data_IF_069186987341
#
_entry.id   IF_069186987341
#
_cell.length_a   1.000
_cell.length_b   1.000
_cell.length_c   1.000
_cell.angle_alpha   90.00
_cell.angle_beta   90.00
_cell.angle_gamma   90.00
#
_symmetry.space_group_name_H-M   'P 1'
#
loop_
_entity.id
_entity.type
_entity.pdbx_description
1 polymer ?
#
# COMPACT_ATOMS: atom_id res chain seq x y z
N UNK A 1 -2.86 -20.03 39.82
CA UNK A 1 -2.73 -18.12 38.51
C UNK A 1 -1.25 -18.98 37.83
N UNK A 2 0.05 -18.79 38.56
CA UNK A 2 1.09 -19.32 37.80
C UNK A 2 1.22 -20.68 36.73
N UNK A 3 0.83 -21.51 37.09
CA UNK A 3 0.75 -22.55 35.95
C UNK A 3 0.67 -22.34 34.66
N UNK A 4 -0.45 -21.78 34.67
CA UNK A 4 -1.08 -21.23 33.46
C UNK A 4 -0.68 -20.37 32.18
N UNK A 5 0.00 -19.91 33.16
CA UNK A 5 0.91 -18.24 32.57
C UNK A 5 2.29 -19.09 31.90
N UNK A 6 3.07 -19.56 32.70
CA UNK A 6 4.38 -20.47 32.37
C UNK A 6 3.89 -21.27 30.76
N UNK A 7 2.65 -22.35 31.11
CA UNK A 7 2.26 -22.81 29.92
C UNK A 7 2.10 -21.93 28.57
N UNK A 8 1.51 -21.11 28.79
CA UNK A 8 0.96 -19.96 27.75
C UNK A 8 2.71 -19.60 27.15
N UNK A 9 3.44 -19.11 27.95
CA UNK A 9 4.79 -18.63 28.02
C UNK A 9 5.45 -20.15 26.87
N UNK A 10 5.25 -20.68 27.34
CA UNK A 10 5.81 -22.30 26.79
C UNK A 10 5.15 -22.15 25.61
N UNK A 11 4.02 -22.40 25.10
CA UNK A 11 3.27 -22.47 23.80
C UNK A 11 3.75 -21.48 22.55
N UNK A 12 4.16 -19.91 23.69
CA UNK A 12 4.49 -18.78 22.07
C UNK A 12 6.06 -19.15 22.09
N UNK A 13 6.67 -19.64 22.72
CA UNK A 13 8.14 -20.07 22.82
C UNK A 13 8.29 -21.05 21.61
N UNK A 14 8.09 -22.12 21.93
CA UNK A 14 7.89 -23.11 20.73
C UNK A 14 7.12 -22.95 19.84
N UNK A 15 5.91 -22.14 19.85
CA UNK A 15 5.09 -21.28 18.10
C UNK A 15 5.98 -20.57 17.54
N UNK A 16 7.14 -19.60 17.69
CA UNK A 16 7.84 -18.64 17.36
C UNK A 16 9.24 -20.02 17.06
N UNK A 17 9.69 -20.58 17.43
CA UNK A 17 11.08 -21.68 17.19
C UNK A 17 10.23 -22.00 15.89
N UNK A 18 9.33 -22.99 15.85
CA UNK A 18 8.72 -23.49 14.59
C UNK A 18 8.55 -22.98 12.92
N UNK A 19 8.10 -21.31 13.33
CA UNK A 19 7.65 -20.83 12.49
C UNK A 19 9.32 -20.33 11.75
N UNK A 20 10.28 -20.38 12.60
CA UNK A 20 11.58 -20.57 12.29
C UNK A 20 12.59 -21.48 11.41
N UNK A 21 12.20 -22.85 12.11
CA UNK A 21 12.04 -23.88 11.53
C UNK A 21 11.46 -24.17 9.78
N UNK A 22 10.03 -23.69 9.60
CA UNK A 22 9.39 -23.26 8.73
C UNK A 22 10.24 -21.97 7.69
N UNK A 23 10.11 -21.26 8.28
CA UNK A 23 11.19 -20.28 7.04
C UNK A 23 12.32 -21.09 6.47
N UNK A 24 13.03 -21.64 7.57
CA UNK A 24 14.48 -22.26 6.94
C UNK A 24 14.48 -23.54 5.58
N UNK A 25 13.29 -24.24 6.27
CA UNK A 25 12.41 -25.16 5.34
C UNK A 25 11.82 -24.93 4.26
N UNK A 26 11.61 -23.63 4.15
CA UNK A 26 11.17 -23.15 2.93
C UNK A 26 11.61 -22.33 2.33
N UNK A 27 13.46 -22.16 2.77
CA UNK A 27 14.51 -21.18 1.93
C UNK A 27 15.52 -22.14 1.48
N UNK A 28 15.07 -23.71 2.07
CA UNK A 28 16.40 -24.58 1.57
C UNK A 28 15.77 -25.50 0.42
N UNK A 29 13.99 -25.60 0.40
CA UNK A 29 13.25 -25.83 -0.64
C UNK A 29 13.27 -25.33 -1.81
N UNK A 30 13.03 -24.12 -1.36
CA UNK A 30 13.49 -23.09 -2.94
C UNK A 30 14.63 -22.91 -3.34
N UNK A 31 15.62 -23.16 -2.82
CA UNK A 31 17.28 -23.28 -3.31
C UNK A 31 17.50 -24.46 -3.91
N UNK A 32 16.63 -25.65 -3.58
CA UNK A 32 16.65 -26.99 -4.10
C UNK A 32 15.85 -27.11 -5.60
N UNK A 33 14.82 -26.46 -5.61
CA UNK A 33 13.68 -26.51 -6.66
C UNK A 33 14.63 -25.45 -7.66
N UNK A 34 15.18 -24.54 -7.69
CA UNK A 34 15.95 -23.62 -8.26
C UNK A 34 17.19 -24.15 -9.22
N UNK A 35 17.85 -25.03 -8.15
CA UNK A 35 18.90 -25.83 -8.60
C UNK A 35 18.49 -27.40 -9.58
N UNK A 36 17.69 -27.86 -9.16
CA UNK A 36 16.63 -28.85 -10.14
C UNK A 36 16.23 -28.10 -11.53
N UNK A 37 15.19 -26.77 -11.72
CA UNK A 37 15.07 -26.08 -12.72
C UNK A 37 16.44 -25.90 -13.21
N UNK A 38 17.76 -25.21 -12.66
CA UNK A 38 19.24 -25.26 -13.47
C UNK A 38 19.65 -25.99 -13.80
N UNK A 39 19.36 -27.14 -13.49
CA UNK A 39 20.17 -28.79 -14.19
C UNK A 39 18.87 -29.15 -15.15
N UNK A 40 17.46 -28.87 -14.96
CA UNK A 40 16.96 -29.12 -16.56
C UNK A 40 17.28 -28.85 -17.46
N UNK A 41 17.36 -27.25 -16.91
CA UNK A 41 17.84 -26.26 -18.49
C UNK A 41 18.88 -26.76 -18.82
N UNK A 42 20.18 -26.78 -18.06
CA UNK A 42 21.82 -27.52 -18.24
C UNK A 42 21.50 -28.67 -19.14
N UNK A 43 20.74 -29.96 -18.72
CA UNK A 43 20.54 -30.89 -19.37
C UNK A 43 19.74 -31.20 -21.12
N UNK A 44 19.15 -30.04 -20.79
CA UNK A 44 18.51 -29.68 -22.03
C UNK A 44 19.10 -28.93 -23.33
N UNK A 45 19.78 -27.83 -22.45
CA UNK A 45 20.90 -27.64 -23.99
C UNK A 45 22.09 -28.81 -23.93
N UNK A 46 22.55 -29.55 -22.63
CA UNK A 46 23.90 -30.30 -23.67
C UNK A 46 22.80 -31.47 -24.26
N UNK A 47 21.63 -31.68 -24.53
CA UNK A 47 21.24 -32.96 -25.10
C UNK A 47 21.42 -32.59 -26.57
N UNK A 48 21.24 -31.18 -26.65
CA UNK A 48 21.24 -29.92 -27.85
C UNK A 48 22.44 -30.16 -28.49
N UNK A 49 23.44 -29.26 -28.19
CA UNK A 49 24.64 -29.22 -28.60
C UNK A 49 25.76 -30.67 -28.63
N UNK A 50 25.40 -31.07 -27.18
CA UNK A 50 26.43 -32.77 -27.37
C UNK A 50 25.85 -33.87 -27.81
N UNK A 51 24.75 -34.27 -28.47
CA UNK A 51 24.20 -35.34 -29.19
C UNK A 51 24.42 -36.08 -28.19
N UNK A 52 24.23 -37.70 -29.24
CA UNK A 52 24.97 -38.90 -28.23
C UNK A 52 26.42 -39.12 -27.47
N UNK A 53 27.60 -38.20 -27.54
CA UNK A 53 29.19 -38.43 -27.29
C UNK A 53 29.20 -38.01 -26.08
N UNK A 54 28.14 -37.32 -25.42
CA UNK A 54 27.99 -36.69 -24.09
C UNK A 54 27.13 -37.79 -22.79
N UNK A 55 26.70 -39.21 -23.67
CA UNK A 55 25.87 -39.78 -23.09
C UNK A 55 26.31 -40.04 -21.24
N UNK A 56 27.22 -40.51 -21.01
CA UNK A 56 27.39 -40.16 -19.61
C UNK A 56 27.13 -38.94 -18.95
N UNK A 57 27.66 -37.65 -19.22
CA UNK A 57 27.48 -36.13 -18.47
C UNK A 57 25.87 -36.19 -18.28
N UNK A 58 25.38 -36.79 -19.48
CA UNK A 58 23.37 -36.63 -19.71
C UNK A 58 23.05 -37.49 -18.59
N UNK A 59 23.78 -38.36 -18.16
CA UNK A 59 22.45 -39.70 -17.03
C UNK A 59 23.38 -39.08 -15.85
N UNK A 60 24.80 -38.61 -15.52
CA UNK A 60 24.81 -38.19 -14.75
C UNK A 60 24.30 -37.10 -13.91
N UNK A 61 23.68 -36.17 -14.51
CA UNK A 61 22.34 -34.62 -14.79
C UNK A 61 21.27 -35.32 -14.11
N UNK A 62 20.77 -35.95 -15.37
CA UNK A 62 19.56 -37.00 -14.94
C UNK A 62 19.33 -37.20 -13.34
N UNK A 63 20.52 -37.82 -12.88
CA UNK A 63 20.60 -38.81 -11.48
C UNK A 63 20.75 -37.72 -10.21
N UNK A 64 21.59 -36.55 -10.95
CA UNK A 64 21.49 -34.97 -9.78
C UNK A 64 19.95 -34.60 -9.96
N UNK A 65 19.30 -33.98 -11.05
CA UNK A 65 17.95 -34.31 -11.20
C UNK A 65 16.58 -34.96 -10.03
N UNK A 66 16.99 -36.03 -10.34
CA UNK A 66 16.38 -37.16 -9.65
C UNK A 66 16.30 -36.74 -7.88
N UNK A 67 17.93 -36.87 -7.64
CA UNK A 67 18.15 -36.60 -5.78
C UNK A 67 17.37 -35.31 -5.79
N UNK A 68 17.87 -34.08 -6.49
CA UNK A 68 17.20 -32.41 -6.08
C UNK A 68 16.02 -32.59 -5.57
N UNK A 69 15.21 -33.17 -6.74
CA UNK A 69 13.63 -33.73 -6.55
C UNK A 69 13.31 -34.41 -5.37
N UNK A 70 13.84 -35.49 -5.40
CA UNK A 70 13.80 -36.28 -4.19
C UNK A 70 13.57 -35.59 -2.76
N UNK A 71 14.46 -34.82 -2.19
CA UNK A 71 15.27 -34.36 -1.49
C UNK A 71 14.11 -32.98 -1.15
N UNK A 72 13.73 -32.48 -2.53
CA UNK A 72 12.34 -31.59 -2.37
C UNK A 72 11.27 -31.94 -1.76
N UNK A 73 11.02 -33.29 -2.41
CA UNK A 73 10.07 -33.87 -1.58
C UNK A 73 9.70 -34.03 0.02
N UNK A 74 10.48 -34.42 0.01
CA UNK A 74 11.15 -34.46 1.57
C UNK A 74 10.85 -33.99 2.27
N UNK A 75 11.42 -32.24 1.63
CA UNK A 75 11.84 -31.10 2.26
C UNK A 75 9.83 -30.56 2.63
N UNK A 76 9.17 -30.69 1.62
CA UNK A 76 7.39 -30.60 1.62
C UNK A 76 6.80 -30.89 2.54
N UNK A 77 7.04 -32.17 2.75
CA UNK A 77 6.96 -33.30 3.37
C UNK A 77 6.95 -32.84 5.56
N UNK A 78 8.13 -32.24 5.55
CA UNK A 78 8.56 -31.64 6.59
C UNK A 78 8.28 -30.44 7.18
N UNK A 79 8.06 -30.03 5.81
CA UNK A 79 7.33 -28.57 6.02
C UNK A 79 5.93 -28.71 6.87
N UNK A 80 5.50 -29.68 6.24
CA UNK A 80 3.47 -29.61 6.44
C UNK A 80 3.78 -30.20 7.87
N UNK A 81 4.33 -31.13 8.21
CA UNK A 81 4.51 -31.63 9.61
C UNK A 81 4.71 -30.66 10.36
N UNK A 82 5.40 -29.26 10.53
CA UNK A 82 5.89 -28.25 10.84
C UNK A 82 4.71 -27.56 10.95
N UNK A 83 3.55 -27.24 9.54
CA UNK A 83 2.59 -26.57 9.85
C UNK A 83 1.26 -27.03 10.35
N UNK A 84 1.37 -28.47 10.63
CA UNK A 84 0.51 -29.12 11.56
C UNK A 84 0.72 -29.69 12.76
N UNK A 85 2.29 -29.27 13.29
CA UNK A 85 2.56 -28.92 14.55
C UNK A 85 2.36 -27.33 15.32
N UNK A 86 2.36 -26.81 14.63
CA UNK A 86 2.22 -24.88 14.48
C UNK A 86 0.51 -25.20 14.86
N UNK A 87 -0.37 -25.60 13.85
CA UNK A 87 -1.68 -26.07 14.24
C UNK A 87 -1.98 -26.29 15.23
N UNK A 88 -1.37 -27.46 15.88
CA UNK A 88 -1.73 -28.00 17.64
C UNK A 88 -1.69 -27.32 18.71
N UNK A 89 0.03 -26.90 18.47
CA UNK A 89 0.17 -25.70 19.18
C UNK A 89 -0.13 -24.32 20.04
N UNK A 90 -1.53 -24.27 18.44
CA UNK A 90 -2.17 -23.02 18.28
C UNK A 90 -3.48 -23.14 19.15
N UNK A 91 -4.01 -24.52 18.59
CA UNK A 91 -5.39 -24.67 19.63
C UNK A 91 -5.27 -25.82 20.58
N UNK A 92 -3.94 -26.21 21.43
CA UNK A 92 -3.44 -26.65 22.48
C UNK A 92 -4.00 -28.36 22.43
N UNK A 93 -4.01 -28.94 20.85
CA UNK A 93 -4.24 -29.92 20.44
C UNK A 93 -3.03 -31.25 21.03
N UNK A 94 -3.36 -32.70 21.11
CA UNK A 94 -2.17 -33.35 21.80
C UNK A 94 -2.28 -34.44 20.13
N UNK A 95 -3.75 -34.69 20.04
CA UNK A 95 -3.52 -35.79 18.64
C UNK A 95 -3.78 -35.15 17.55
N UNK A 96 -2.61 -35.53 16.53
CA UNK A 96 -2.27 -34.76 15.14
C UNK A 96 -3.13 -35.18 13.76
N UNK A 97 -4.21 -36.37 13.85
CA UNK A 97 -4.77 -36.89 13.25
C UNK A 97 -6.50 -35.89 13.37
N UNK A 98 -6.91 -35.21 14.42
CA UNK A 98 -7.60 -34.33 14.68
C UNK A 98 -7.18 -33.12 14.19
N UNK A 99 -5.96 -32.37 14.18
CA UNK A 99 -5.18 -31.17 13.30
C UNK A 99 -5.29 -31.47 11.64
N UNK A 100 -5.49 -32.61 11.23
CA UNK A 100 -5.21 -32.86 9.64
C UNK A 100 -6.86 -32.87 9.05
N UNK A 101 -6.84 -31.95 8.23
CA UNK A 101 -8.17 -31.68 7.72
C UNK A 101 -8.51 -32.45 6.10
N UNK A 102 -9.02 -33.51 6.01
CA UNK A 102 -8.99 -33.46 4.42
C UNK A 102 -8.84 -32.80 3.64
N UNK A 103 -9.01 -31.55 3.41
CA UNK A 103 -9.32 -30.68 2.42
C UNK A 103 -7.23 -30.02 2.90
N UNK A 104 -6.58 -30.21 3.76
CA UNK A 104 -5.58 -30.14 3.85
C UNK A 104 -4.33 -31.25 3.04
N UNK A 105 -5.08 -32.32 3.56
CA UNK A 105 -4.74 -33.73 2.93
C UNK A 105 -4.39 -33.86 1.23
N UNK A 106 -5.88 -33.57 0.53
CA UNK A 106 -5.59 -33.45 -0.47
C UNK A 106 -4.96 -32.12 -1.51
N UNK A 107 -4.44 -30.71 -0.34
CA UNK A 107 -4.29 -30.09 -0.36
C UNK A 107 -2.19 -30.49 -0.75
N UNK A 108 -2.03 -31.16 0.38
CA UNK A 108 -0.63 -31.56 0.52
C UNK A 108 -0.37 -32.56 -0.46
N UNK A 109 -0.98 -33.50 -1.22
CA UNK A 109 -1.05 -34.28 -1.85
C UNK A 109 -0.94 -33.55 -3.79
N UNK A 110 -1.56 -32.54 -3.61
CA UNK A 110 -1.72 -31.74 -4.77
C UNK A 110 -0.34 -30.67 -4.35
N UNK A 111 0.22 -30.44 -3.54
CA UNK A 111 1.41 -30.10 -3.41
C UNK A 111 2.81 -30.56 -3.88
N UNK A 112 2.90 -32.06 -3.36
CA UNK A 112 3.81 -32.61 -3.44
C UNK A 112 3.70 -33.39 -4.91
N UNK A 113 2.33 -33.34 -6.07
CA UNK A 113 2.38 -33.49 -7.49
C UNK A 113 3.13 -32.28 -8.07
N UNK A 114 2.81 -30.92 -7.96
CA UNK A 114 2.56 -29.86 -8.70
C UNK A 114 4.56 -28.98 -8.07
N UNK A 115 4.59 -29.25 -7.27
CA UNK A 115 5.98 -28.58 -6.25
C UNK A 115 5.97 -27.40 -6.87
N UNK A 116 4.96 -26.68 -7.38
CA UNK A 116 5.09 -25.14 -7.75
C UNK A 116 4.81 -24.15 -6.86
N UNK A 117 3.87 -24.53 -5.44
CA UNK A 117 4.20 -23.32 -5.13
C UNK A 117 4.36 -22.41 -3.72
N UNK A 118 5.94 -22.68 -3.93
CA UNK A 118 6.77 -22.74 -3.24
C UNK A 118 7.54 -21.05 -2.84
N UNK A 119 7.34 -20.12 -4.09
CA UNK A 119 8.20 -19.53 -4.47
C UNK A 119 7.29 -18.03 -3.47
N UNK A 120 5.69 -18.06 -3.77
CA UNK A 120 5.07 -17.04 -2.94
C UNK A 120 5.14 -17.35 -1.23
N UNK A 121 4.98 -18.58 -1.16
CA UNK A 121 5.12 -19.35 0.78
C UNK A 121 6.51 -18.57 1.26
N UNK A 122 7.73 -19.23 0.22
CA UNK A 122 8.64 -18.92 1.24
C UNK A 122 9.24 -17.13 1.17
N UNK A 123 8.56 -16.33 -0.01
CA UNK A 123 8.64 -15.00 0.49
C UNK A 123 7.69 -14.45 1.45
N UNK A 124 6.09 -15.03 1.31
CA UNK A 124 5.69 -14.81 2.98
C UNK A 124 6.29 -14.93 4.35
N UNK A 125 7.15 -15.90 4.10
CA UNK A 125 7.68 -16.41 5.47
C UNK A 125 9.54 -15.48 5.67
N UNK A 126 10.00 -15.40 4.55
CA UNK A 126 10.59 -14.56 4.68
C UNK A 126 11.02 -12.88 5.06
N UNK A 127 9.34 -12.51 4.63
CA UNK A 127 9.04 -10.76 4.98
C UNK A 127 9.05 -10.51 6.43
N UNK A 128 8.90 -11.35 7.51
CA UNK A 128 9.07 -11.58 8.91
C UNK A 128 8.04 -11.00 8.97
N UNK A 129 6.86 -10.31 8.31
CA UNK A 129 5.19 -9.97 8.88
C UNK A 129 4.98 -11.19 9.72
N UNK A 130 5.11 -12.16 8.96
CA UNK A 130 4.45 -13.19 10.01
C UNK A 130 4.83 -13.69 11.39
N UNK A 131 6.41 -13.68 11.35
CA UNK A 131 7.06 -13.79 12.56
C UNK A 131 7.11 -12.65 13.68
N UNK A 132 6.98 -11.49 13.15
CA UNK A 132 7.00 -10.23 14.55
C UNK A 132 5.91 -10.49 15.13
N UNK A 133 5.71 -10.58 16.44
CA UNK A 133 4.76 -10.35 16.99
C UNK A 133 4.13 -9.13 17.26
N UNK A 134 4.78 -7.63 17.19
CA UNK A 134 3.97 -6.51 17.05
C UNK A 134 2.78 -6.28 15.50
N UNK A 135 3.43 -6.63 14.65
CA UNK A 135 2.51 -7.17 13.62
C UNK A 135 1.51 -7.68 13.10
N UNK A 136 1.44 -8.87 14.07
CA UNK A 136 0.39 -9.56 13.98
C UNK A 136 -0.49 -8.73 15.28
N UNK A 137 0.24 -8.46 16.32
CA UNK A 137 -0.96 -7.55 17.47
C UNK A 137 -1.64 -6.66 16.44
N UNK A 138 -1.34 -5.71 15.77
CA UNK A 138 -1.65 -4.87 15.16
C UNK A 138 -2.89 -5.77 14.18
N UNK A 139 -2.48 -6.63 13.65
CA UNK A 139 -3.47 -6.93 12.51
C UNK A 139 -4.18 -7.89 13.44
N UNK A 140 -4.53 -8.63 14.37
CA UNK A 140 -5.22 -9.06 14.89
C UNK A 140 -6.35 -7.88 15.24
N UNK A 141 -5.86 -6.29 16.20
CA UNK A 141 -6.74 -5.43 16.47
C UNK A 141 -7.37 -5.08 14.68
N UNK A 142 -6.78 -5.38 13.86
CA UNK A 142 -7.51 -4.07 12.79
C UNK A 142 -8.23 -5.55 12.01
N UNK A 143 -8.35 -6.55 12.83
CA UNK A 143 -9.04 -7.98 11.47
C UNK A 143 -8.62 -8.29 10.74
N UNK A 144 -7.03 -7.94 10.22
CA UNK A 144 -6.17 -8.04 9.27
C UNK A 144 -5.69 -9.61 9.29
N UNK A 145 -6.13 -10.45 8.43
CA UNK A 145 -5.33 -11.09 8.07
C UNK A 145 -4.36 -11.59 7.14
N UNK A 146 -3.08 -11.52 7.76
CA UNK A 146 -1.48 -11.45 6.77
C UNK A 146 -1.95 -13.26 5.76
N UNK A 147 -2.43 -12.62 4.67
CA UNK A 147 -2.69 -13.96 3.25
C UNK A 147 -1.18 -13.52 2.51
N UNK A 148 -1.20 -13.85 1.56
CA UNK A 148 0.15 -13.84 0.48
C UNK A 148 -0.34 -12.54 -0.57
N UNK A 149 -1.48 -12.13 -0.66
CA UNK A 149 -2.13 -10.70 -1.27
C UNK A 149 -1.60 -9.34 -0.30
N UNK A 150 -1.83 -9.87 0.59
CA UNK A 150 -1.17 -8.60 1.79
C UNK A 150 0.51 -7.88 1.42
N UNK A 151 1.03 -9.30 1.30
CA UNK A 151 2.81 -9.03 1.26
C UNK A 151 2.93 -8.52 -0.26
N UNK A 152 2.20 -9.08 -0.96
CA UNK A 152 2.32 -8.49 -2.97
C UNK A 152 1.81 -7.24 -2.58
N UNK A 153 0.86 -6.93 -2.20
CA UNK A 153 0.93 -5.57 -1.94
C UNK A 153 1.69 -4.20 -1.34
N UNK A 154 2.28 -4.80 -0.48
CA UNK A 154 3.22 -4.01 0.72
C UNK A 154 4.81 -3.80 -0.34
N UNK A 155 5.31 -4.70 -0.93
CA UNK A 155 6.30 -4.90 -1.96
C UNK A 155 6.19 -4.19 -3.02
N UNK A 156 4.94 -3.96 -3.79
CA UNK A 156 3.93 -3.24 -5.04
C UNK A 156 4.36 -1.46 -4.43
N UNK A 157 4.19 -1.31 -3.43
CA UNK A 157 3.71 -0.32 -3.05
C UNK A 157 5.04 0.35 -1.93
N UNK A 158 5.87 -0.03 -2.21
CA UNK A 158 7.05 -0.13 -0.92
C UNK A 158 8.47 0.53 -2.43
N UNK A 159 8.22 -1.10 -3.38
CA UNK A 159 9.21 -1.27 -4.25
C UNK A 159 9.56 -1.20 -5.64
N UNK A 160 7.66 -0.35 -6.23
CA UNK A 160 7.11 -1.26 -7.41
C UNK A 160 8.14 -1.26 -8.22
N UNK A 161 9.25 -0.35 -8.81
CA UNK A 161 10.10 -0.38 -9.72
C UNK A 161 10.87 -1.66 -9.83
N UNK A 162 11.96 -1.85 -8.49
CA UNK A 162 12.34 -2.97 -8.88
C UNK A 162 11.73 -4.48 -8.62
N UNK A 163 10.08 -4.94 -8.23
CA UNK A 163 9.50 -5.73 -8.48
C UNK A 163 9.36 -6.05 -9.65
N UNK A 164 8.80 -4.80 -10.14
CA UNK A 164 8.19 -4.87 -11.58
C UNK A 164 9.17 -5.49 -12.69
N UNK A 165 10.77 -4.05 -13.15
CA UNK A 165 11.21 -4.77 -13.71
C UNK A 165 11.85 -6.00 -13.31
N UNK A 166 12.53 -6.89 -12.30
CA UNK A 166 12.78 -7.99 -12.08
C UNK A 166 11.63 -8.91 -12.27
N UNK A 167 10.30 -8.88 -12.20
CA UNK A 167 9.62 -9.55 -13.24
C UNK A 167 9.10 -9.68 -14.51
N UNK A 168 9.61 -8.41 -15.50
CA UNK A 168 9.67 -8.42 -16.60
C UNK A 168 11.04 -8.95 -17.46
N UNK A 169 11.30 -8.88 -16.62
CA UNK A 169 12.92 -9.23 -17.32
C UNK A 169 13.43 -11.18 -16.88
N UNK A 170 12.67 -11.59 -15.62
CA UNK A 170 12.85 -12.72 -15.53
C UNK A 170 11.57 -13.37 -16.48
N UNK A 171 10.53 -13.16 -16.78
CA UNK A 171 9.50 -13.32 -17.59
C UNK A 171 9.97 -13.80 -19.11
N UNK A 172 10.35 -12.45 -19.59
CA UNK A 172 11.47 -12.36 -20.83
C UNK A 172 12.16 -13.72 -20.71
N UNK A 173 13.01 -13.81 -20.11
CA UNK A 173 13.80 -15.03 -19.80
C UNK A 173 13.65 -16.02 -19.67
N UNK A 174 12.54 -16.24 -18.86
CA UNK A 174 12.17 -17.32 -19.09
C UNK A 174 10.78 -18.31 -19.94
N UNK A 175 10.11 -17.07 -20.65
CA UNK A 175 9.51 -17.40 -21.42
C UNK A 175 10.22 -17.57 -22.77
N UNK A 176 11.25 -16.56 -22.93
CA UNK A 176 12.14 -16.55 -24.26
C UNK A 176 13.02 -18.60 -24.22
N UNK A 177 13.52 -18.89 -23.05
CA UNK A 177 13.88 -20.10 -23.04
C UNK A 177 12.61 -21.40 -23.16
N UNK A 178 11.25 -21.29 -23.19
CA UNK A 178 10.41 -22.06 -23.00
C UNK A 178 10.00 -22.37 -24.17
N UNK A 179 9.86 -20.82 -25.33
CA UNK A 179 9.25 -20.65 -26.56
C UNK A 179 10.80 -21.40 -27.30
N UNK A 180 11.88 -21.25 -27.15
CA UNK A 180 13.12 -21.88 -27.98
C UNK A 180 13.34 -23.36 -27.51
N UNK A 181 12.59 -23.89 -26.47
CA UNK A 181 12.52 -25.50 -26.71
C UNK A 181 11.00 -25.63 -27.37
N UNK A 182 9.94 -24.67 -27.63
CA UNK A 182 9.06 -24.89 -28.50
C UNK A 182 9.13 -25.23 -29.69
N UNK A 183 9.96 -24.28 -30.59
CA UNK A 183 10.41 -23.89 -31.45
C UNK A 183 11.45 -24.70 -32.57
N UNK A 184 12.18 -25.70 -31.48
CA UNK A 184 13.42 -26.19 -31.77
C UNK A 184 13.78 -27.11 -33.03
N UNK A 185 13.98 -26.27 -34.01
CA UNK A 185 14.06 -26.69 -35.76
C UNK A 185 15.83 -27.33 -35.96
N UNK A 186 16.19 -28.74 -36.17
CA UNK A 186 17.51 -28.69 -36.39
C UNK A 186 17.70 -29.09 -38.07
N UNK A 187 17.19 -28.55 -39.00
CA UNK A 187 17.12 -28.17 -40.50
C UNK A 187 17.90 -27.06 -40.54
N UNK A 188 16.99 -25.99 -39.86
CA UNK A 188 17.43 -24.69 -40.24
C UNK A 188 17.45 -23.76 -38.61
N UNK A 189 18.71 -23.54 -38.93
CA UNK A 189 18.94 -22.75 -37.33
C UNK A 189 18.52 -21.72 -36.87
N UNK A 190 17.09 -21.39 -37.33
CA UNK A 190 16.09 -20.49 -37.09
C UNK A 190 15.15 -20.67 -35.88
N UNK A 191 14.83 -20.35 -34.52
CA UNK A 191 14.03 -20.71 -33.37
C UNK A 191 15.65 -20.55 -32.19
N UNK A 192 16.16 -20.47 -32.28
CA UNK A 192 17.66 -20.53 -31.18
C UNK A 192 16.83 -19.37 -30.09
N UNK A 193 17.37 -19.26 -28.76
CA UNK A 193 17.89 -17.86 -27.59
C UNK A 193 17.53 -17.03 -28.50
N UNK A 194 18.54 -16.75 -29.79
CA UNK A 194 18.16 -15.05 -30.34
C UNK A 194 16.80 -14.62 -30.54
N UNK A 195 16.67 -15.31 -31.43
CA UNK A 195 15.04 -15.25 -32.62
C UNK A 195 14.01 -15.31 -31.70
N UNK A 196 14.05 -15.69 -30.00
CA UNK A 196 12.71 -16.10 -29.38
C UNK A 196 12.81 -14.87 -28.08
N UNK A 197 14.14 -14.74 -27.59
CA UNK A 197 14.80 -13.56 -26.97
C UNK A 197 14.32 -12.05 -27.08
N UNK A 198 14.19 -11.82 -28.97
CA UNK A 198 13.86 -10.59 -29.77
C UNK A 198 12.14 -10.79 -29.54
N UNK A 199 11.59 -12.12 -30.15
CA UNK A 199 10.08 -12.21 -30.52
C UNK A 199 9.43 -12.03 -29.29
N UNK A 200 9.79 -12.27 -27.78
CA UNK A 200 9.11 -12.40 -27.00
C UNK A 200 8.67 -10.67 -26.07
N UNK A 201 10.20 -10.10 -25.89
CA UNK A 201 9.84 -8.59 -25.87
C UNK A 201 8.80 -7.74 -26.57
N UNK A 202 8.93 -8.38 -28.14
CA UNK A 202 7.78 -7.34 -29.25
C UNK A 202 6.55 -7.99 -29.00
N UNK A 203 6.35 -9.18 -28.87
CA UNK A 203 5.27 -9.65 -28.85
C UNK A 203 4.54 -9.18 -27.25
N UNK A 204 5.16 -9.00 -25.73
CA UNK A 204 5.11 -8.84 -24.61
C UNK A 204 4.30 -7.01 -24.98
N UNK A 205 5.33 -6.36 -25.33
CA UNK A 205 5.12 -5.09 -25.72
C UNK A 205 3.95 -4.47 -26.75
N UNK A 206 2.96 -5.89 -27.63
CA UNK A 206 2.29 -5.58 -27.98
C UNK A 206 2.74 -5.11 -29.38
N UNK A 207 3.96 -5.07 -30.14
CA UNK A 207 4.02 -4.17 -31.55
C UNK A 207 4.04 -5.06 -32.32
N UNK A 208 4.57 -6.02 -32.43
CA UNK A 208 4.47 -7.61 -33.27
C UNK A 208 4.86 -6.91 -34.93
N UNK A 209 6.08 -6.98 -34.78
CA UNK A 209 6.75 -6.87 -36.12
C UNK A 209 6.55 -7.40 -37.65
N UNK A 210 6.20 -8.77 -37.08
CA UNK A 210 6.36 -9.94 -37.89
C UNK A 210 7.27 -11.15 -38.51
N UNK A 211 8.47 -10.08 -38.42
CA UNK A 211 10.04 -10.87 -38.91
C UNK A 211 10.43 -12.16 -38.27
N UNK A 212 9.66 -12.62 -37.09
CA UNK A 212 10.31 -13.83 -36.28
C UNK A 212 8.39 -14.38 -36.22
N UNK A 213 8.40 -15.40 -36.24
CA UNK A 213 6.85 -15.65 -35.99
C UNK A 213 6.90 -17.20 -35.82
N UNK A 214 5.75 -17.78 -34.76
CA UNK A 214 6.56 -19.08 -34.23
C UNK A 214 5.61 -19.77 -35.41
N UNK A 215 6.26 -21.27 -35.66
CA UNK A 215 5.86 -22.14 -36.34
C UNK A 215 4.25 -22.88 -35.67
N UNK A 216 4.81 -23.63 -34.62
CA UNK A 216 4.21 -24.70 -33.64
C UNK A 216 2.90 -23.99 -33.02
N UNK A 217 2.36 -24.91 -32.63
CA UNK A 217 1.12 -24.85 -32.06
C UNK A 217 1.27 -24.51 -30.80
N UNK A 218 2.64 -24.95 -30.51
CA UNK A 218 2.67 -24.78 -28.82
C UNK A 218 3.67 -23.94 -28.49
N UNK A 219 4.43 -22.72 -29.62
CA UNK A 219 5.01 -21.17 -29.30
C UNK A 219 3.76 -20.66 -29.49
N UNK A 220 2.80 -20.91 -30.82
CA UNK A 220 1.55 -19.51 -30.81
C UNK A 220 0.68 -20.18 -29.37
N UNK A 221 0.70 -20.70 -28.38
CA UNK A 221 0.16 -20.75 -27.05
C UNK A 221 0.86 -19.51 -25.92
N UNK A 222 2.13 -19.89 -26.27
CA UNK A 222 3.03 -19.62 -25.32
C UNK A 222 3.12 -18.11 -25.85
N UNK A 223 3.30 -17.66 -27.06
CA UNK A 223 3.04 -16.26 -27.74
C UNK A 223 2.11 -15.36 -27.36
N UNK A 224 0.37 -16.27 -27.92
CA UNK A 224 -0.58 -15.65 -26.89
C UNK A 224 -0.76 -15.38 -25.45
N UNK A 225 -0.25 -16.46 -24.56
CA UNK A 225 0.17 -16.26 -23.05
C UNK A 225 1.03 -14.67 -22.73
N UNK A 226 2.41 -15.05 -23.75
CA UNK A 226 3.16 -13.70 -23.42
C UNK A 226 2.51 -12.42 -23.49
N UNK A 227 1.33 -12.43 -24.47
CA UNK A 227 0.33 -11.42 -25.11
C UNK A 227 -0.05 -11.03 -24.20
N UNK A 228 -0.97 -11.67 -23.22
CA UNK A 228 -1.78 -11.47 -22.15
C UNK A 228 -1.46 -10.79 -21.31
N UNK A 229 -0.10 -11.20 -20.80
CA UNK A 229 0.63 -10.89 -19.59
C UNK A 229 1.34 -9.58 -19.45
N UNK A 230 1.67 -9.49 -21.21
CA UNK A 230 1.90 -8.03 -21.57
C UNK A 230 0.71 -7.01 -21.02
N UNK A 231 -0.42 -7.11 -21.54
CA UNK A 231 -1.39 -5.92 -21.58
C UNK A 231 -1.58 -5.92 -19.82
N UNK A 232 -1.57 -7.33 -19.04
CA UNK A 232 -1.81 -7.09 -17.53
C UNK A 232 -0.63 -6.39 -16.74
N UNK A 233 0.79 -6.57 -17.37
CA UNK A 233 1.80 -5.72 -16.94
C UNK A 233 1.72 -4.18 -17.56
N UNK A 234 1.23 -3.63 -18.15
CA UNK A 234 0.96 -2.50 -18.25
C UNK A 234 0.09 -1.93 -18.47
N UNK A 235 -1.42 -2.51 -17.89
CA UNK A 235 -2.13 -1.83 -16.98
C UNK A 235 -2.16 -1.63 -15.75
N UNK A 236 -0.74 -2.53 -14.57
CA UNK A 236 -0.24 -2.56 -13.65
C UNK A 236 1.07 -1.34 -13.33
N UNK A 237 1.54 -1.22 -14.78
CA UNK A 237 2.33 0.14 -14.73
C UNK A 237 1.48 1.37 -14.74
N UNK A 238 0.80 1.55 -15.49
CA UNK A 238 -0.24 2.76 -15.77
C UNK A 238 -0.45 2.56 -14.49
N UNK A 239 -1.16 2.58 -13.55
CA UNK A 239 -1.31 2.13 -11.73
C UNK A 239 -0.64 3.00 -10.94
N UNK A 240 0.82 2.35 -11.24
CA UNK A 240 1.95 2.59 -10.37
C UNK A 240 2.59 3.84 -10.91
N UNK A 241 2.36 3.98 -12.29
CA UNK A 241 2.88 5.41 -12.63
C UNK A 241 2.18 6.69 -12.16
N UNK A 242 0.84 6.83 -12.20
CA UNK A 242 -0.04 7.41 -11.74
C UNK A 242 0.10 7.90 -10.16
N UNK A 243 -0.04 6.82 -9.37
CA UNK A 243 0.15 6.84 -7.93
C UNK A 243 1.68 7.46 -7.82
N UNK A 244 2.79 7.38 -8.35
CA UNK A 244 4.13 8.06 -7.96
C UNK A 244 4.16 9.87 -8.84
N UNK A 245 3.37 9.73 -9.47
CA UNK A 245 3.20 11.44 -10.31
C UNK A 245 2.09 12.25 -9.28
N UNK A 246 1.28 11.16 -8.46
CA UNK A 246 0.79 12.64 -7.52
C UNK A 246 1.67 13.47 -6.41
N UNK A 247 1.20 14.59 -6.42
CA UNK A 247 2.36 15.07 -5.45
C UNK A 247 1.78 14.55 -4.01
N UNK A 248 2.45 14.83 -2.95
CA UNK A 248 2.35 14.53 -1.57
C UNK A 248 1.91 15.90 -1.21
N UNK A 249 1.04 15.67 0.37
CA UNK A 249 -0.02 16.61 0.87
C UNK A 249 1.08 17.73 1.47
N UNK A 250 2.30 17.67 1.45
CA UNK A 250 3.56 18.47 1.84
C UNK A 250 3.97 19.28 0.53
N UNK A 251 4.42 18.91 -0.71
CA UNK A 251 4.59 19.11 -1.83
C UNK A 251 3.29 20.11 -2.31
N UNK A 252 2.00 19.55 -2.80
CA UNK A 252 1.26 20.36 -2.99
C UNK A 252 0.96 21.29 -2.09
N UNK A 253 1.45 21.38 -0.93
CA UNK A 253 1.02 22.80 -0.09
C UNK A 253 1.71 23.74 -0.58
N UNK A 254 3.42 23.65 -0.50
CA UNK A 254 4.31 24.07 -1.20
C UNK A 254 3.81 24.36 -2.84
N UNK A 255 3.59 23.56 -3.32
CA UNK A 255 3.15 24.33 -4.79
C UNK A 255 1.92 25.63 -4.38
N UNK A 256 1.04 25.07 -3.90
CA UNK A 256 -0.50 26.08 -3.95
C UNK A 256 0.26 27.37 -3.37
N UNK A 257 0.99 27.08 -2.23
CA UNK A 257 1.71 28.62 -1.66
C UNK A 257 2.31 29.48 -2.83
N UNK A 258 3.19 28.54 -3.58
CA UNK A 258 4.00 29.40 -4.97
C UNK A 258 2.95 29.83 -5.78
N UNK A 259 1.81 29.16 -6.16
CA UNK A 259 1.20 29.91 -7.07
C UNK A 259 0.07 31.19 -6.66
N UNK A 260 0.08 30.99 -5.23
CA UNK A 260 -0.62 32.24 -4.68
C UNK A 260 0.13 33.49 -4.81
N UNK A 261 1.75 33.56 -4.77
CA UNK A 261 2.56 34.04 -4.23
C UNK A 261 2.31 34.51 -6.02
N UNK A 262 2.73 33.93 -7.11
CA UNK A 262 2.76 33.90 -8.24
C UNK A 262 1.52 34.99 -8.92
N UNK A 263 0.15 34.66 -8.64
CA UNK A 263 -0.87 35.52 -8.62
C UNK A 263 -0.80 36.29 -8.61
N UNK A 264 -0.63 36.63 -6.96
CA UNK A 264 -0.91 38.02 -6.21
C UNK A 264 0.22 38.68 -7.28
N UNK A 265 1.33 38.37 -7.73
CA UNK A 265 2.13 39.21 -8.82
C UNK A 265 1.49 39.53 -9.64
N UNK A 266 1.10 38.86 -10.42
CA UNK A 266 0.06 38.92 -11.66
C UNK A 266 -1.14 39.62 -11.45
N UNK A 267 -1.89 40.02 -10.56
CA UNK A 267 -3.19 40.62 -10.50
C UNK A 267 -2.44 41.75 -10.00
N UNK A 268 -1.35 42.37 -9.10
CA UNK A 268 -0.64 43.39 -8.99
C UNK A 268 -0.04 44.28 -10.64
N UNK A 269 0.53 43.53 -11.18
CA UNK A 269 0.76 43.74 -12.59
C UNK A 269 -0.34 44.14 -13.59
N UNK A 270 -1.12 43.48 -13.71
CA UNK A 270 -2.63 43.32 -14.36
C UNK A 270 -3.19 44.66 -14.07
N UNK A 271 -3.59 44.91 -12.49
CA UNK A 271 -4.20 46.17 -12.03
C UNK A 271 -3.35 47.01 -12.16
N UNK A 272 -1.82 47.62 -12.65
CA UNK A 272 -1.07 48.44 -12.73
C UNK A 272 -1.27 48.98 -14.41
N UNK A 273 -1.51 47.71 -15.08
CA UNK A 273 -1.46 48.06 -16.41
C UNK A 273 -3.15 48.42 -17.06
N UNK A 274 -4.20 48.11 -16.06
CA UNK A 274 -4.80 48.72 -16.27
C UNK A 274 -5.79 50.16 -16.15
N UNK A 275 -5.00 50.42 -14.96
CA UNK A 275 -4.99 51.63 -14.39
C UNK A 275 -3.69 52.83 -15.30
N UNK A 276 -3.07 52.49 -15.86
CA UNK A 276 -1.84 52.99 -17.30
C UNK A 276 -2.67 53.59 -17.95
N UNK A 277 -3.47 52.41 -18.44
CA UNK A 277 -4.44 52.28 -20.09
C UNK A 277 -5.22 53.47 -19.84
N UNK A 278 -6.30 53.15 -18.43
CA UNK A 278 -7.50 53.90 -18.20
C UNK A 278 -6.68 55.58 -18.69
N UNK A 279 -5.68 55.75 -17.71
CA UNK A 279 -5.49 57.11 -17.27
C UNK A 279 -4.80 57.80 -18.82
N UNK A 280 -4.19 56.92 -19.79
CA UNK A 280 -3.68 57.04 -21.20
C UNK A 280 -4.81 57.67 -22.07
N UNK A 281 -5.62 56.73 -21.95
CA UNK A 281 -7.36 57.41 -22.76
C UNK A 281 -7.98 58.50 -22.22
N UNK A 282 -8.07 58.60 -20.65
CA UNK A 282 -8.32 59.69 -20.61
C UNK A 282 -7.46 61.21 -21.14
N UNK A 283 -5.79 60.72 -21.09
CA UNK A 283 -5.48 61.91 -21.06
C UNK A 283 -5.33 62.26 -22.87
N UNK A 284 -5.57 61.18 -23.98
CA UNK A 284 -5.95 61.42 -25.29
C UNK A 284 -6.81 61.75 -25.78
N UNK A 285 -8.22 61.50 -24.94
CA UNK A 285 -9.21 62.08 -24.99
C UNK A 285 -9.44 63.57 -24.86
N UNK A 286 -8.81 63.90 -23.56
CA UNK A 286 -8.99 65.24 -23.41
C UNK A 286 -7.75 66.27 -24.08
N UNK A 287 -6.84 65.85 -24.92
CA UNK A 287 -6.05 66.37 -26.02
C UNK A 287 -6.65 66.36 -27.31
N UNK A 288 -7.89 65.18 -27.54
CA UNK A 288 -8.73 65.34 -28.86
C UNK A 288 -7.85 64.61 -29.62
N UNK A 289 -7.21 63.95 -29.02
CA UNK A 289 -6.67 62.90 -30.27
C UNK A 289 -7.12 61.51 -30.58
N UNK A 290 -8.29 61.50 -31.58
CA UNK A 290 -8.99 60.44 -31.89
C UNK A 290 -8.35 58.94 -31.89
N UNK A 291 -6.71 59.08 -32.91
CA UNK A 291 -6.48 57.97 -33.46
C UNK A 291 -5.80 57.43 -32.14
N UNK A 292 -5.29 58.21 -31.20
CA UNK A 292 -4.18 57.36 -29.99
C UNK A 292 -5.16 57.28 -29.21
N UNK A 293 -6.47 57.47 -29.00
CA UNK A 293 -7.49 57.28 -28.17
C UNK A 293 -7.75 56.03 -28.12
N UNK A 294 -8.10 55.39 -29.62
CA UNK A 294 -8.79 54.22 -29.78
C UNK A 294 -8.18 53.10 -29.84
N UNK A 295 -6.70 53.37 -29.85
CA UNK A 295 -5.79 52.82 -29.64
C UNK A 295 -6.18 52.18 -27.85
N UNK A 296 -5.74 53.35 -26.84
CA UNK A 296 -5.60 53.26 -25.76
C UNK A 296 -6.85 52.45 -25.00
N UNK A 297 -7.90 52.91 -25.84
CA UNK A 297 -9.08 52.28 -25.69
C UNK A 297 -8.90 50.62 -25.71
N UNK A 298 -8.65 50.29 -26.83
CA UNK A 298 -8.88 48.65 -27.18
C UNK A 298 -7.74 47.71 -26.23
N UNK A 299 -6.43 48.95 -26.02
CA UNK A 299 -6.00 48.38 -25.11
C UNK A 299 -6.07 48.28 -23.60
N UNK A 300 -6.87 49.16 -23.32
CA UNK A 300 -7.61 49.08 -22.06
C UNK A 300 -8.71 47.89 -21.62
N UNK A 301 -9.64 47.27 -22.84
CA UNK A 301 -10.72 46.35 -22.81
C UNK A 301 -9.71 45.20 -22.74
N UNK A 302 -8.51 45.40 -23.20
CA UNK A 302 -7.64 43.86 -23.33
C UNK A 302 -6.94 43.80 -21.60
N UNK A 303 -6.44 44.61 -21.32
CA UNK A 303 -6.14 44.81 -20.35
C UNK A 303 -6.85 44.71 -18.61
N UNK A 304 -8.85 44.88 -18.96
CA UNK A 304 -9.65 44.60 -18.08
C UNK A 304 -9.90 43.04 -18.36
N UNK A 305 -10.12 42.36 -19.54
CA UNK A 305 -9.77 41.02 -20.03
C UNK A 305 -8.69 40.09 -18.78
N UNK A 306 -7.46 40.42 -19.43
CA UNK A 306 -6.27 39.81 -18.79
C UNK A 306 -6.82 40.16 -17.60
N UNK A 307 -7.09 40.94 -16.65
CA UNK A 307 -7.08 41.25 -15.06
C UNK A 307 -8.37 40.27 -14.42
N UNK A 308 -9.52 40.36 -15.17
CA UNK A 308 -10.86 39.39 -14.79
C UNK A 308 -10.40 37.74 -14.98
N UNK A 309 -9.20 37.64 -16.01
CA UNK A 309 -9.14 36.29 -15.74
C UNK A 309 -8.15 35.80 -14.82
N UNK A 310 -6.92 36.71 -14.83
CA UNK A 310 -6.14 36.12 -13.61
C UNK A 310 -6.83 36.22 -11.93
N UNK A 311 -7.55 37.17 -11.94
CA UNK A 311 -8.31 37.51 -10.80
C UNK A 311 -9.75 36.21 -10.43
N UNK A 312 -9.84 35.26 -11.75
CA UNK A 312 -10.88 34.33 -12.07
C UNK A 312 -9.94 33.24 -11.71
N UNK A 313 -8.59 33.12 -11.64
CA UNK A 313 -7.70 31.67 -11.29
C UNK A 313 -7.54 31.64 -10.41
N UNK A 314 -7.17 32.97 -9.20
CA UNK A 314 -6.77 33.17 -8.22
C UNK A 314 -7.44 32.98 -7.29
N UNK A 315 -8.69 33.09 -7.70
CA UNK A 315 -9.83 33.09 -6.96
C UNK A 315 -10.31 31.13 -6.89
N UNK A 316 -9.83 30.48 -7.38
CA UNK A 316 -10.03 28.97 -8.24
C UNK A 316 -8.67 28.17 -7.21
N UNK A 317 -7.79 28.93 -6.85
CA UNK A 317 -6.46 28.46 -6.26
C UNK A 317 -6.85 29.03 -4.68
N UNK A 318 -7.40 29.85 -4.26
CA UNK A 318 -7.81 30.08 -3.28
C UNK A 318 -9.45 28.72 -3.05
N UNK A 319 -10.00 28.87 -3.27
CA UNK A 319 -10.70 27.73 -3.05
C UNK A 319 -10.50 26.17 -2.88
N UNK A 320 -9.55 25.82 -4.17
CA UNK A 320 -8.88 24.53 -3.35
C UNK A 320 -8.00 24.34 -2.28
N UNK A 321 -7.26 25.46 -1.85
CA UNK A 321 -6.83 25.49 -0.73
C UNK A 321 -7.50 25.82 0.53
N UNK A 322 -8.86 26.36 0.90
CA UNK A 322 -9.90 26.51 1.69
C UNK A 322 -9.98 24.80 1.99
N UNK A 323 -9.97 24.65 0.69
CA UNK A 323 -11.14 22.66 0.73
C UNK A 323 -10.06 21.69 1.29
N UNK A 324 -8.25 22.06 0.80
CA UNK A 324 -7.55 21.13 1.71
C UNK A 324 -7.14 21.27 2.97
N UNK A 325 -7.52 22.55 3.76
CA UNK A 325 -7.10 22.50 5.10
C UNK A 325 -8.50 22.33 6.18
N UNK A 326 -9.88 21.99 5.12
CA UNK A 326 -11.15 22.27 5.84
C UNK A 326 -10.71 20.95 7.03
N UNK A 327 -10.30 20.23 7.12
CA UNK A 327 -10.12 19.07 8.00
C UNK A 327 -9.59 19.59 8.99
N UNK A 328 -8.10 20.63 8.81
CA UNK A 328 -7.78 20.86 10.00
C UNK A 328 -8.73 22.16 10.84
N UNK A 329 -9.00 22.73 10.00
CA UNK A 329 -9.67 23.92 10.31
C UNK A 329 -11.07 23.37 11.14
N UNK A 330 -11.59 22.29 10.94
CA UNK A 330 -12.54 22.13 11.40
C UNK A 330 -11.87 21.30 13.11
N UNK A 331 -10.70 20.28 13.18
CA UNK A 331 -10.03 20.31 14.37
C UNK A 331 -9.88 21.75 15.40
N UNK A 332 -9.65 22.86 14.76
CA UNK A 332 -9.40 23.98 15.74
C UNK A 332 -10.16 24.52 16.28
N UNK A 333 -11.41 24.63 15.32
CA UNK A 333 -12.90 25.00 15.70
C UNK A 333 -13.33 24.39 16.63
N UNK A 334 -13.34 22.86 16.61
CA UNK A 334 -13.82 21.54 17.66
C UNK A 334 -12.97 21.82 18.74
N UNK A 335 -11.76 21.93 18.43
CA UNK A 335 -10.69 22.12 20.13
C UNK A 335 -11.39 23.65 20.71
N UNK A 336 -11.23 24.41 19.91
CA UNK A 336 -11.84 26.13 20.84
C UNK A 336 -13.51 25.70 21.35
N UNK A 337 -14.03 25.11 20.65
CA UNK A 337 -16.17 24.98 21.20
C UNK A 337 -15.58 24.22 21.96
N UNK A 338 -14.57 23.27 22.31
CA UNK A 338 -14.68 22.49 23.72
C UNK A 338 -13.50 23.31 24.70
N UNK A 339 -13.09 24.06 24.26
CA UNK A 339 -12.47 24.85 25.22
C UNK A 339 -13.63 25.83 26.00
N UNK A 340 -14.23 26.73 25.10
CA UNK A 340 -15.62 27.25 25.61
C UNK A 340 -16.57 26.88 26.16
N UNK A 341 -17.22 25.25 25.97
CA UNK A 341 -18.10 24.51 26.29
C UNK A 341 -17.86 24.35 28.08
N UNK A 342 -15.80 24.02 28.09
CA UNK A 342 -15.74 23.19 29.26
C UNK A 342 -15.58 24.94 30.53
N UNK A 343 -15.77 26.16 29.67
CA UNK A 343 -15.37 27.29 30.49
C UNK A 343 -16.70 27.94 31.18
N UNK A 344 -17.46 27.36 30.24
CA UNK A 344 -19.01 28.05 30.05
C UNK A 344 -19.25 26.88 31.47
N UNK A 345 -18.92 25.32 31.71
CA UNK A 345 -19.17 24.51 32.33
C UNK A 345 -18.82 24.70 33.39
N UNK A 346 -17.85 25.26 33.47
CA UNK A 346 -16.89 25.70 35.10
C UNK A 346 -17.14 27.38 36.09
N UNK A 347 -18.29 28.38 34.79
CA UNK A 347 -18.69 29.40 35.44
C UNK A 347 -20.02 29.14 35.95
N UNK A 348 -20.44 28.18 35.41
CA UNK A 348 -22.31 27.39 35.83
C UNK A 348 -22.00 26.97 36.67
N UNK A 349 -20.86 25.62 36.97
CA UNK A 349 -20.57 25.35 38.30
C UNK A 349 -20.43 26.18 39.38
N UNK A 350 -19.69 27.40 39.38
CA UNK A 350 -19.40 28.38 40.47
C UNK A 350 -20.83 28.79 40.64
N UNK A 351 -21.30 29.45 39.46
CA UNK A 351 -22.62 29.58 40.04
C UNK A 351 -23.72 29.36 40.84
N UNK A 352 -23.48 27.61 40.74
CA UNK A 352 -24.53 26.72 41.45
C UNK A 352 -24.04 26.60 42.96
N UNK A 353 -22.80 26.78 43.06
CA UNK A 353 -21.43 26.72 44.25
C UNK A 353 -22.15 27.52 45.03
N UNK A 354 -21.60 29.12 44.26
CA UNK A 354 -22.41 30.25 45.28
C UNK A 354 -23.82 30.38 45.59
N UNK A 355 -25.08 29.96 44.36
CA UNK A 355 -26.44 29.93 45.09
C UNK A 355 -26.67 28.48 45.84
N UNK A 356 -25.98 27.37 46.12
CA UNK A 356 -26.04 26.75 47.13
C UNK A 356 -25.87 26.82 48.63
N UNK A 357 -24.29 27.58 48.30
CA UNK A 357 -23.72 28.42 49.74
C UNK A 357 -25.20 29.54 50.42
N UNK A 358 -25.89 30.30 49.22
CA UNK A 358 -26.37 31.23 49.82
C UNK A 358 -28.01 30.77 50.15
N UNK A 359 -28.04 29.19 49.78
CA UNK A 359 -29.18 28.72 50.13
C UNK A 359 -29.05 28.21 51.72
N UNK A 360 -28.19 27.60 51.87
CA UNK A 360 -27.53 27.56 53.32
C UNK A 360 -27.58 28.21 54.27
N UNK A 361 -26.98 29.29 53.70
CA UNK A 361 -27.26 30.09 54.86
C UNK A 361 -28.08 31.03 55.14
N UNK A 362 -29.37 31.15 54.23
CA UNK A 362 -30.78 31.17 54.47
C UNK A 362 -31.10 30.05 55.68
N UNK A 363 -30.96 28.76 55.21
CA UNK A 363 -30.97 27.40 55.85
C UNK A 363 -30.70 27.79 57.27
N UNK A 364 -29.39 28.17 57.57
CA UNK A 364 -28.95 28.84 58.87
C UNK A 364 -29.58 29.69 59.41
N UNK A 365 -30.10 31.08 58.99
CA UNK A 365 -30.57 31.72 59.26
C UNK A 365 -32.30 31.66 59.99
N UNK A 366 -32.47 30.49 58.88
CA UNK A 366 -34.00 30.16 59.00
C UNK A 366 -34.03 29.58 60.26
N UNK A 367 -32.95 28.60 60.73
CA UNK A 367 -32.66 27.83 61.88
C UNK A 367 -32.04 28.02 63.05
N UNK A 368 -31.94 29.72 63.00
CA UNK A 368 -31.36 30.38 64.69
C UNK A 368 -32.69 31.09 64.47
N UNK A 369 -33.16 31.69 63.64
CA UNK A 369 -34.62 32.22 63.89
C UNK A 369 -35.79 31.55 64.13
N UNK A 370 -36.00 29.92 63.67
CA UNK A 370 -36.50 29.20 64.66
C UNK A 370 -35.77 28.22 65.93
N UNK A 371 -34.95 28.82 66.45
CA UNK A 371 -34.17 28.01 67.16
C UNK A 371 -35.22 28.29 68.87
N UNK A 372 -35.07 27.54 69.92
CA UNK A 372 -35.68 27.20 71.15
C UNK A 372 -36.60 28.25 71.45
N UNK A 373 -37.54 28.87 71.40
CA UNK A 373 -37.90 29.72 72.55
C UNK A 373 -38.20 29.51 74.11
N UNK A 374 -36.77 29.64 74.99
CA UNK A 374 -36.91 30.07 76.09
C UNK A 374 -37.94 30.46 76.95
N UNK A 375 -39.09 29.79 77.36
CA UNK A 375 -39.99 30.04 78.38
C UNK A 375 -40.08 30.88 79.62
N UNK A 376 -40.19 32.46 79.75
CA UNK A 376 -40.08 32.61 80.68
C UNK A 376 -40.88 31.85 82.06
N UNK A 377 -40.00 31.59 83.22
CA UNK A 377 -41.04 31.41 84.13
C UNK A 377 -41.78 32.77 84.81
N UNK A 378 -42.91 32.28 85.38
CA UNK A 378 -43.87 33.67 85.75
C UNK A 378 -43.96 33.57 86.91
N UNK A 379 -43.64 34.44 87.88
CA UNK A 379 -43.82 34.96 88.89
C UNK A 379 -44.97 34.88 89.88
N UNK A 380 -45.37 34.01 91.28
CA UNK A 380 -46.32 34.01 91.98
C UNK A 380 -45.27 34.50 93.24
N UNK A 381 -46.24 36.00 93.76
CA UNK A 381 -46.77 36.66 94.87
C UNK A 381 -47.80 35.86 95.43
N UNK A 382 -47.17 35.58 96.81
CA UNK A 382 -48.40 35.70 98.16
C UNK A 382 -49.53 34.75 98.35
N UNK A 383 -49.43 33.62 99.32
CA UNK A 383 -49.86 33.92 100.37
C UNK A 383 -49.35 32.85 101.17
#
# INVERSE_FOLDING_TARGET
MGGDLVLGLGALRLRKRLLEQEKSLAGWALVLAGTGIGLMVLHAEMLWFGGCSWALYLFLVKCMISISTFLLLCLIVAFHAKEVQLFMTDNGLRDWRVALTGRQAAQILLELVVCGYLVPRAVLLRSGVLLNASYRSIGALNQVRFRHWFVAKLYMNTHPGRLLLGLTLGLWLTTAWVLSVAERQAVNATGHLSDTLWLIPITFLTIGYGDVVPGTMWGKIVCLCTGVMGVCCTALLVAVVARKLEFNKAEKHVHNFMMDIQYTKEMKESAARVLQEAWMFYKHTRRKESRAARRHQRRLLAAINAFRQVRLKHRKLREQVNSMVDISKMHMILYDLQQNLSSSHRALEKQIDTLAGKLDALTELLSTALGPRQLPEPSQQST
#
